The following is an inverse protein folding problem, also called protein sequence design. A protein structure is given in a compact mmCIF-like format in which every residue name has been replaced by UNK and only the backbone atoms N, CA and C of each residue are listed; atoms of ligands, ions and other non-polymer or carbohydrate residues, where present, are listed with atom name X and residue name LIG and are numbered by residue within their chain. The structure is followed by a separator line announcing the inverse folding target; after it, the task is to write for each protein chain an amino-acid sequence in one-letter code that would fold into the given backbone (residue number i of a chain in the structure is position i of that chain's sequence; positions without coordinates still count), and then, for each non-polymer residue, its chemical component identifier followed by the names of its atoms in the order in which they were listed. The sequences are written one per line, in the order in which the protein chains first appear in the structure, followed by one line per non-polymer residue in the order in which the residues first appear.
data_IF_931396711100
#
_entry.id   IF_931396711100
#
_cell.length_a   1.000
_cell.length_b   1.000
_cell.length_c   1.000
_cell.angle_alpha   90.00
_cell.angle_beta   90.00
_cell.angle_gamma   90.00
#
_symmetry.space_group_name_H-M   'P 1'
#
loop_
_entity.id
_entity.type
_entity.pdbx_description
1 polymer ?
#
# COMPACT_ATOMS: atom_id res chain seq x y z
N UNK A 1 3.80 -14.23 8.80
CA UNK A 1 2.98 -13.39 8.99
C UNK A 1 1.40 -14.22 8.67
N UNK A 2 0.90 -14.37 9.68
CA UNK A 2 -0.56 -15.09 8.90
C UNK A 2 -1.79 -13.80 8.78
N UNK A 3 -2.53 -13.91 8.06
CA UNK A 3 -3.69 -12.57 8.37
C UNK A 3 -4.40 -13.26 9.50
N UNK A 4 -4.98 -12.15 10.07
CA UNK A 4 -5.71 -12.54 10.85
C UNK A 4 -7.33 -12.70 10.39
N UNK A 5 -8.15 -12.79 11.10
CA UNK A 5 -9.92 -13.78 10.79
C UNK A 5 -10.66 -12.07 10.15
N UNK A 6 -10.63 -11.34 10.61
CA UNK A 6 -10.75 -9.74 10.06
C UNK A 6 -10.61 -9.70 8.65
N UNK A 7 -8.99 -9.49 8.16
CA UNK A 7 -8.35 -9.67 7.37
C UNK A 7 -8.82 -10.76 6.34
N UNK A 8 -8.90 -11.92 6.20
CA UNK A 8 -9.64 -13.09 5.42
C UNK A 8 -10.79 -12.91 5.24
N UNK A 9 -12.06 -12.39 6.08
CA UNK A 9 -13.30 -12.39 5.98
C UNK A 9 -13.59 -10.66 4.57
N UNK A 10 -12.49 -9.71 4.70
CA UNK A 10 -12.21 -8.99 4.03
C UNK A 10 -12.23 -9.38 2.71
N UNK A 11 -10.75 -10.48 2.88
CA UNK A 11 -10.42 -10.76 0.93
C UNK A 11 -11.60 -11.86 0.59
N UNK A 12 -12.57 -12.21 1.58
CA UNK A 12 -13.14 -13.05 0.58
C UNK A 12 -14.28 -12.28 0.33
N UNK A 13 -15.23 -11.01 0.77
CA UNK A 13 -16.12 -11.16 0.29
C UNK A 13 -15.44 -9.39 -0.49
N UNK A 14 -13.94 -9.30 -0.81
CA UNK A 14 -13.70 -8.09 -1.92
C UNK A 14 -13.28 -9.24 -2.73
N UNK A 15 -11.82 -9.37 -2.77
CA UNK A 15 -11.28 -10.23 -4.36
C UNK A 15 -12.00 -11.76 -4.40
N UNK A 16 -12.26 -12.68 -3.37
CA UNK A 16 -12.70 -13.98 -3.61
C UNK A 16 -14.30 -14.25 -4.38
N UNK A 17 -14.77 -13.26 -4.34
CA UNK A 17 -16.35 -13.00 -4.85
C UNK A 17 -16.05 -12.61 -6.10
N UNK A 18 -15.09 -11.49 -6.62
CA UNK A 18 -14.83 -10.82 -7.20
C UNK A 18 -14.23 -11.86 -8.28
N UNK A 19 -13.25 -12.71 -8.12
CA UNK A 19 -12.36 -13.48 -8.49
C UNK A 19 -13.53 -14.65 -8.93
N UNK A 20 -14.17 -15.14 -8.13
CA UNK A 20 -14.92 -16.35 -8.85
C UNK A 20 -16.17 -15.91 -9.93
N UNK A 21 -16.74 -14.43 -9.56
CA UNK A 21 -17.25 -13.59 -10.95
C UNK A 21 -16.89 -13.98 -12.12
N UNK A 22 -15.42 -13.96 -12.22
CA UNK A 22 -14.77 -13.96 -13.49
C UNK A 22 -14.87 -15.36 -14.07
N UNK A 23 -15.55 -16.24 -13.56
CA UNK A 23 -15.30 -18.14 -13.96
C UNK A 23 -15.99 -17.88 -15.32
N UNK A 24 -17.21 -17.05 -15.48
CA UNK A 24 -18.16 -16.63 -16.53
C UNK A 24 -17.59 -16.16 -17.62
N UNK A 25 -16.48 -15.85 -17.70
CA UNK A 25 -15.30 -15.06 -18.46
C UNK A 25 -14.55 -16.05 -19.89
N UNK A 26 -14.64 -15.65 -20.52
CA UNK A 26 -14.27 -16.06 -22.25
C UNK A 26 -12.68 -16.38 -21.38
N UNK A 27 -12.70 -14.84 -22.25
CA UNK A 27 -11.08 -14.92 -21.79
C UNK A 27 -10.49 -15.04 -20.53
N UNK A 28 -10.65 -14.62 -19.45
CA UNK A 28 -10.23 -14.77 -17.85
C UNK A 28 -9.79 -16.65 -18.10
N UNK A 29 -11.38 -17.27 -18.36
CA UNK A 29 -10.85 -18.41 -18.63
C UNK A 29 -9.46 -19.38 -19.20
N UNK A 30 -9.72 -19.22 -20.96
CA UNK A 30 -8.53 -18.67 -21.94
C UNK A 30 -7.21 -18.35 -21.11
N UNK A 31 -7.16 -17.26 -20.60
CA UNK A 31 -5.63 -16.84 -20.04
C UNK A 31 -5.60 -16.88 -19.02
N UNK A 32 -5.85 -16.77 -17.71
CA UNK A 32 -6.12 -17.11 -16.28
C UNK A 32 -5.87 -18.43 -15.89
N UNK A 33 -7.33 -19.16 -16.05
CA UNK A 33 -7.51 -20.58 -15.90
C UNK A 33 -6.65 -21.65 -16.23
N UNK A 34 -5.98 -21.58 -17.43
CA UNK A 34 -5.17 -22.41 -18.14
C UNK A 34 -3.97 -22.38 -17.83
N UNK A 35 -3.05 -21.65 -17.29
CA UNK A 35 -1.88 -21.24 -16.65
C UNK A 35 -1.64 -21.15 -15.44
N UNK A 36 -0.42 -21.93 -15.06
CA UNK A 36 -0.24 -22.11 -13.82
C UNK A 36 0.30 -20.68 -13.18
N UNK A 37 0.80 -20.90 -11.46
CA UNK A 37 0.72 -19.17 -11.71
C UNK A 37 1.72 -18.58 -11.49
N UNK A 38 3.08 -19.50 -11.76
CA UNK A 38 4.17 -18.51 -12.59
C UNK A 38 4.15 -18.43 -13.69
N UNK A 39 3.51 -18.44 -14.39
CA UNK A 39 3.08 -18.08 -16.01
C UNK A 39 2.06 -16.69 -15.98
N UNK A 40 1.24 -17.07 -14.93
CA UNK A 40 0.64 -16.02 -14.81
C UNK A 40 1.10 -14.55 -14.22
N UNK A 41 1.85 -14.88 -12.72
CA UNK A 41 2.99 -13.73 -12.53
C UNK A 41 4.19 -13.49 -13.38
N UNK A 42 4.58 -14.18 -13.96
CA UNK A 42 5.53 -13.68 -15.75
C UNK A 42 5.03 -13.26 -16.58
N UNK A 43 3.95 -13.96 -17.05
CA UNK A 43 3.62 -13.62 -18.35
C UNK A 43 2.34 -12.40 -18.41
N UNK A 44 1.80 -12.44 -17.48
CA UNK A 44 0.46 -11.34 -17.12
C UNK A 44 0.73 -10.70 -16.33
N UNK A 45 1.33 -10.58 -14.99
CA UNK A 45 1.06 -9.89 -14.02
C UNK A 45 2.97 -8.79 -14.34
N UNK A 46 3.69 -9.51 -15.35
CA UNK A 46 4.84 -8.63 -15.23
C UNK A 46 5.80 -8.18 -14.69
N UNK A 47 5.48 -9.57 -13.20
CA UNK A 47 6.02 -9.47 -11.54
C UNK A 47 5.57 -8.22 -11.55
N UNK A 48 4.30 -7.68 -11.22
CA UNK A 48 3.98 -6.53 -10.58
C UNK A 48 4.05 -5.44 -11.74
N UNK A 49 4.11 -5.47 -12.76
CA UNK A 49 4.54 -4.22 -13.85
C UNK A 49 4.02 -4.21 -15.23
N UNK A 50 2.42 -4.72 -14.78
CA UNK A 50 1.61 -4.79 -15.85
C UNK A 50 1.35 -3.70 -16.10
N UNK A 51 0.03 -3.63 -17.48
CA UNK A 51 -0.15 -1.80 -17.81
C UNK A 51 -1.84 -2.44 -16.90
N UNK A 52 -1.52 -1.58 -15.69
CA UNK A 52 -3.07 -1.48 -15.09
C UNK A 52 -4.06 -0.23 -15.77
N UNK A 53 -3.51 0.53 -16.50
CA UNK A 53 -4.33 1.60 -16.99
C UNK A 53 -5.54 1.01 -18.65
N UNK A 54 -4.09 -0.04 -19.36
CA UNK A 54 -5.05 -0.62 -20.50
C UNK A 54 -5.40 -2.14 -20.09
N UNK A 55 -5.12 -2.72 -19.46
CA UNK A 55 -5.00 -4.36 -19.19
C UNK A 55 -3.88 -4.87 -19.37
N UNK A 56 -3.48 -6.13 -19.91
CA UNK A 56 -2.77 -6.64 -20.11
C UNK A 56 -3.12 -8.29 -20.98
N UNK A 57 -2.42 -8.81 -21.65
CA UNK A 57 -2.74 -10.20 -22.32
C UNK A 57 -4.16 -10.22 -22.34
N UNK A 58 -5.15 -9.34 -22.98
CA UNK A 58 -6.27 -9.17 -23.67
C UNK A 58 -7.79 -9.41 -21.91
N UNK A 59 -7.24 -9.08 -20.72
CA UNK A 59 -7.65 -8.47 -19.89
C UNK A 59 -8.25 -7.12 -19.87
N UNK A 60 -9.20 -6.59 -19.29
CA UNK A 60 -9.58 -5.93 -19.17
C UNK A 60 -8.56 -5.13 -17.32
N UNK A 61 -8.66 -3.97 -17.47
CA UNK A 61 -7.83 -3.01 -16.27
C UNK A 61 -8.16 -3.42 -15.01
N UNK A 62 -10.16 -3.66 -14.40
CA UNK A 62 -10.39 -4.03 -13.67
C UNK A 62 -9.75 -5.73 -13.45
N UNK A 63 -9.11 -6.81 -14.63
CA UNK A 63 -9.52 -8.10 -14.83
C UNK A 63 -8.00 -8.48 -14.32
N UNK A 64 -7.06 -7.53 -14.40
CA UNK A 64 -5.85 -7.53 -14.22
C UNK A 64 -5.43 -7.20 -12.73
N UNK A 65 -5.95 -6.38 -12.27
CA UNK A 65 -5.98 -5.87 -10.87
C UNK A 65 -6.73 -7.00 -9.85
N UNK A 66 -7.93 -7.54 -10.41
CA UNK A 66 -8.01 -8.76 -9.90
C UNK A 66 -6.63 -10.13 -9.34
N UNK A 67 -6.42 -10.49 -10.31
CA UNK A 67 -4.91 -11.49 -10.56
C UNK A 67 -4.12 -10.84 -9.97
N UNK A 68 -3.80 -9.13 -9.97
CA UNK A 68 -2.74 -8.73 -9.07
C UNK A 68 -3.16 -9.06 -7.61
N UNK A 69 -4.26 -8.56 -7.11
CA UNK A 69 -4.64 -9.13 -6.23
C UNK A 69 -5.10 -10.16 -4.94
N UNK A 70 -4.70 -11.33 -6.45
CA UNK A 70 -4.38 -13.18 -5.80
C UNK A 70 -2.98 -12.80 -5.86
N UNK A 71 -1.93 -12.60 -6.49
CA UNK A 71 -0.68 -12.94 -6.72
C UNK A 71 0.03 -12.09 -5.78
N UNK A 72 0.03 -10.81 -5.45
CA UNK A 72 0.47 -9.56 -5.07
C UNK A 72 0.26 -9.31 -3.73
N UNK A 73 -0.96 -8.73 -3.64
CA UNK A 73 -1.43 -7.92 -2.47
C UNK A 73 -1.32 -8.82 -1.15
N UNK A 74 -1.30 -9.90 -1.43
CA UNK A 74 -1.14 -10.65 0.59
C UNK A 74 0.45 -10.16 0.68
N UNK A 75 1.61 -10.68 -0.63
CA UNK A 75 2.93 -10.32 0.04
C UNK A 75 3.21 -8.63 0.46
N UNK A 76 2.58 -8.37 -0.61
CA UNK A 76 2.63 -6.45 0.18
C UNK A 76 2.01 -6.26 1.32
N UNK A 77 1.19 -6.82 1.93
CA UNK A 77 0.08 -6.57 2.37
C UNK A 77 1.25 -7.14 4.03
N UNK A 78 1.63 -8.12 4.14
CA UNK A 78 2.56 -9.49 4.61
C UNK A 78 3.69 -7.67 5.13
N UNK A 79 4.52 -7.55 3.88
CA UNK A 79 5.67 -6.62 4.45
C UNK A 79 5.46 -5.51 4.81
N UNK A 80 4.22 -4.21 4.25
CA UNK A 80 3.61 -3.38 5.00
C UNK A 80 3.18 -3.58 6.28
N UNK A 81 2.43 -4.40 6.92
CA UNK A 81 1.72 -5.05 8.59
C UNK A 81 3.48 -5.02 8.83
N UNK A 82 4.47 -6.28 9.01
CA UNK A 82 5.59 -6.36 9.46
C UNK A 82 6.55 -4.75 9.82
N UNK A 83 6.29 -3.91 8.57
CA UNK A 83 7.09 -2.30 8.77
C UNK A 83 6.70 -1.73 9.68
N UNK A 84 4.94 -1.64 10.02
CA UNK A 84 4.28 -0.81 10.75
C UNK A 84 4.76 -1.54 12.02
N UNK A 85 4.82 -2.45 12.10
CA UNK A 85 4.81 -3.35 13.69
C UNK A 85 6.26 -3.11 13.84
N UNK A 86 7.37 -3.18 13.36
CA UNK A 86 8.91 -2.57 13.67
C UNK A 86 8.60 -1.18 13.99
N UNK A 87 8.53 -0.31 13.32
CA UNK A 87 8.35 0.54 13.66
C UNK A 87 7.53 1.22 15.06
N UNK A 88 6.65 0.41 15.54
CA UNK A 88 5.56 0.40 16.39
C UNK A 88 6.27 0.00 17.89
N UNK A 89 7.41 -0.98 17.71
CA UNK A 89 7.94 -2.14 18.57
C UNK A 89 9.56 -1.18 18.93
N UNK A 90 10.04 -0.05 18.04
CA UNK A 90 10.90 0.76 18.60
C UNK A 90 10.90 1.85 19.61
N UNK A 91 11.61 2.01 20.29
CA UNK A 91 11.68 2.79 21.72
C UNK A 91 11.50 4.50 21.48
N UNK A 92 12.30 4.53 20.30
CA UNK A 92 12.77 5.86 19.62
C UNK A 92 11.37 6.29 18.61
N UNK A 93 10.35 5.83 18.81
CA UNK A 93 8.80 5.94 18.14
C UNK A 93 7.59 6.20 19.36
N UNK A 94 8.08 6.43 20.12
CA UNK A 94 7.10 6.74 21.68
C UNK A 94 6.04 7.66 21.50
N UNK A 95 6.98 8.74 20.71
CA UNK A 95 6.19 10.06 20.14
C UNK A 95 5.21 10.28 19.21
N UNK A 96 5.34 8.76 18.61
CA UNK A 96 4.70 8.49 16.59
C UNK A 96 3.55 8.11 17.01
N UNK A 97 2.44 8.50 16.80
CA UNK A 97 0.66 7.65 17.37
C UNK A 97 0.56 6.82 16.34
N UNK A 98 1.35 6.25 15.28
CA UNK A 98 1.20 4.98 15.09
C UNK A 98 0.34 3.79 15.53
N UNK A 99 0.08 4.47 17.21
CA UNK A 99 -0.35 3.70 18.35
C UNK A 99 -1.73 4.04 19.05
N UNK A 100 -2.23 5.37 18.44
CA UNK A 100 -3.75 5.78 18.58
C UNK A 100 -4.24 6.17 17.31
N UNK A 101 -5.55 6.22 17.91
CA UNK A 101 -6.47 7.11 16.62
C UNK A 101 -5.89 8.97 15.91
N UNK A 102 -6.00 9.24 14.95
CA UNK A 102 -5.13 10.49 14.38
C UNK A 102 -3.92 10.02 13.38
N UNK A 103 -4.30 9.66 12.17
CA UNK A 103 -2.98 9.15 11.76
C UNK A 103 -3.70 9.62 10.13
N UNK A 104 -2.92 10.71 9.38
CA UNK A 104 -2.79 11.03 7.60
C UNK A 104 -2.17 10.53 7.31
N UNK A 105 -2.51 9.09 6.43
CA UNK A 105 -1.05 8.54 5.70
C UNK A 105 -1.88 8.95 3.86
N UNK A 106 -0.64 9.36 3.79
CA UNK A 106 -0.61 9.76 1.64
C UNK A 106 0.08 8.58 1.57
N UNK A 107 -0.46 7.67 0.18
CA UNK A 107 0.20 6.42 -0.14
C UNK A 107 0.52 6.70 -1.66
N UNK A 108 1.41 6.56 -1.92
CA UNK A 108 1.90 7.00 -3.69
C UNK A 108 1.76 5.98 -4.02
N UNK A 109 1.87 5.38 -5.11
CA UNK A 109 1.37 3.89 -5.76
C UNK A 109 0.73 3.00 -5.25
N UNK A 110 -0.40 3.33 -4.66
CA UNK A 110 -1.06 2.86 -3.16
C UNK A 110 -1.95 1.14 -3.77
N UNK A 111 -1.73 1.37 -5.64
CA UNK A 111 -2.66 0.49 -6.13
C UNK A 111 -3.63 0.12 -5.20
N UNK A 112 -4.52 -1.31 -5.03
CA UNK A 112 -5.29 -1.52 -4.10
C UNK A 112 -5.83 -0.93 -2.67
N UNK A 113 -4.97 0.09 -2.19
CA UNK A 113 -4.62 0.42 -0.82
C UNK A 113 -4.60 -0.73 0.08
N UNK A 114 -2.89 -1.67 -0.15
CA UNK A 114 -2.93 -2.60 0.24
C UNK A 114 -1.76 -2.15 1.70
N UNK A 115 -1.06 -0.70 1.61
CA UNK A 115 -0.14 -0.24 2.58
C UNK A 115 -1.17 0.45 3.34
N UNK A 116 -2.47 0.90 2.90
CA UNK A 116 -3.70 1.11 3.92
C UNK A 116 -4.39 0.00 4.57
N UNK A 117 -4.70 -0.81 4.10
CA UNK A 117 -5.58 -2.46 4.82
C UNK A 117 -4.16 -2.59 6.05
N UNK A 118 -2.92 -3.11 5.42
CA UNK A 118 -1.83 -3.17 5.91
C UNK A 118 -2.05 -2.19 7.58
N UNK A 119 -2.13 -0.94 7.37
CA UNK A 119 -1.76 -0.70 8.28
C UNK A 119 -3.20 -0.63 9.56
N UNK A 120 -4.44 -0.46 9.12
CA UNK A 120 -5.41 -0.64 9.82
C UNK A 120 -5.63 -2.15 10.17
N UNK A 121 -5.11 -3.41 9.41
CA UNK A 121 -4.54 -4.18 10.44
C UNK A 121 -3.68 -4.06 11.90
N UNK A 122 -2.84 -3.79 11.28
CA UNK A 122 -1.97 -3.10 12.61
C UNK A 122 -2.72 -2.60 14.13
N UNK A 123 -3.19 -1.57 13.25
CA UNK A 123 -3.77 -0.92 14.48
C UNK A 123 -5.02 -1.51 15.16
N UNK A 124 -5.67 -2.38 14.41
CA UNK A 124 -6.79 -3.21 14.99
C UNK A 124 -6.15 -4.46 16.07
N UNK A 125 -4.73 -5.07 15.42
CA UNK A 125 -3.79 -5.85 16.27
C UNK A 125 -4.02 -5.29 17.32
N UNK A 126 -3.06 -4.08 17.50
CA UNK A 126 -2.63 -2.91 18.72
C UNK A 126 -3.36 -2.81 19.69
N UNK A 127 -4.75 -2.47 19.52
CA UNK A 127 -5.43 -1.50 20.20
C UNK A 127 -7.01 -2.37 20.09
N UNK A 128 -7.06 -3.52 19.22
CA UNK A 128 -8.07 -4.60 19.64
C UNK A 128 -10.18 -3.29 19.17
N UNK A 129 -9.24 -2.00 18.32
CA UNK A 129 -10.25 -1.39 17.46
C UNK A 129 -10.29 -1.26 15.81
N UNK A 130 -11.22 -1.16 15.51
CA UNK A 130 -11.62 -0.58 14.30
C UNK A 130 -10.74 0.74 13.59
N UNK A 131 -9.57 0.51 12.92
CA UNK A 131 -9.00 2.20 12.66
C UNK A 131 -9.39 3.00 11.82
N UNK A 132 -8.82 4.16 12.52
CA UNK A 132 -9.44 5.54 12.38
C UNK A 132 -8.26 6.22 11.25
N UNK A 133 -8.54 6.47 10.06
CA UNK A 133 -7.59 7.14 9.53
C UNK A 133 -7.95 7.90 8.32
N UNK A 134 -6.88 8.49 8.05
CA UNK A 134 -7.10 9.77 7.43
C UNK A 134 -6.40 9.15 5.96
N UNK A 135 -6.90 8.90 4.78
CA UNK A 135 -5.84 7.85 3.43
C UNK A 135 -6.35 8.46 2.42
N UNK A 136 -4.96 8.80 1.80
CA UNK A 136 -4.72 9.68 0.41
C UNK A 136 -3.76 8.63 -0.35
N UNK A 137 -4.90 8.00 -1.42
CA UNK A 137 -4.23 7.10 -2.38
C UNK A 137 -4.35 7.77 -3.32
N UNK A 138 -2.96 7.87 -4.22
CA UNK A 138 -2.29 8.21 -5.21
C UNK A 138 -1.85 6.73 -6.26
N UNK A 139 -2.36 6.59 -7.21
CA UNK A 139 -2.26 5.91 -8.23
C UNK A 139 -2.98 6.33 -9.41
N UNK A 140 -1.68 6.30 -10.88
CA UNK A 140 -2.02 6.06 -12.16
C UNK A 140 -3.29 5.75 -12.86
N UNK A 141 -3.60 4.42 -12.21
CA UNK A 141 -4.46 3.37 -12.80
C UNK A 141 -5.76 3.70 -12.01
N UNK A 142 -7.24 3.95 -13.07
CA UNK A 142 -8.24 4.09 -12.32
C UNK A 142 -8.47 2.52 -11.30
N UNK A 143 -8.39 1.22 -12.10
CA UNK A 143 -8.70 0.33 -11.56
C UNK A 143 -8.10 -0.42 -10.71
N UNK A 144 -7.25 0.13 -9.99
CA UNK A 144 -6.10 0.37 -8.45
C UNK A 144 -6.96 0.93 -7.93
N UNK A 145 -7.83 2.17 -8.47
CA UNK A 145 -8.67 3.14 -7.41
C UNK A 145 -10.07 2.83 -7.12
N UNK A 146 -10.90 1.98 -8.45
CA UNK A 146 -11.52 1.37 -8.02
C UNK A 146 -11.70 0.33 -7.19
N UNK A 147 -10.65 -0.76 -7.12
CA UNK A 147 -10.28 -1.59 -6.15
C UNK A 147 -9.94 -0.85 -4.49
N UNK A 148 -9.55 0.37 -4.32
CA UNK A 148 -9.01 0.87 -3.06
C UNK A 148 -10.64 1.19 -2.65
N UNK A 149 -11.49 2.45 -3.25
CA UNK A 149 -12.51 2.11 -3.00
C UNK A 149 -13.56 0.92 -2.46
N UNK A 150 -13.29 -0.04 -3.19
CA UNK A 150 -14.18 -1.04 -2.29
C UNK A 150 -13.24 -1.51 -1.04
N UNK A 151 -11.72 -1.54 -1.44
CA UNK A 151 -11.40 -2.22 0.27
C UNK A 151 -11.57 -0.71 1.39
N UNK A 152 -11.49 0.34 1.07
CA UNK A 152 -11.88 1.75 2.11
C UNK A 152 -13.41 1.32 3.01
N UNK A 153 -14.48 0.85 1.84
CA UNK A 153 -15.64 0.84 2.45
C UNK A 153 -16.03 -0.88 3.44
N UNK A 154 -14.43 -1.59 3.83
CA UNK A 154 -14.52 -2.32 4.92
C UNK A 154 -14.66 -1.95 6.15
N UNK A 155 -16.06 -2.25 6.62
CA UNK A 155 -16.57 -1.65 8.25
C UNK A 155 -15.64 -2.63 9.03
N UNK A 156 -15.62 -3.63 8.73
CA UNK A 156 -14.58 -4.50 9.67
C UNK A 156 -13.71 -4.42 10.03
N UNK A 157 -12.55 -3.33 9.25
CA UNK A 157 -11.29 -2.83 9.40
C UNK A 157 -11.60 -1.70 10.12
N UNK A 158 -12.66 -0.77 8.84
CA UNK A 158 -11.84 0.92 8.91
C UNK A 158 -13.27 1.53 10.04
N UNK A 159 -13.40 2.43 11.21
CA UNK A 159 -14.07 3.02 11.46
C UNK A 159 -15.25 3.85 10.87
N UNK A 160 -16.29 4.12 11.22
CA UNK A 160 -16.87 5.10 10.38
C UNK A 160 -16.15 6.67 10.53
N UNK A 161 -15.53 7.13 11.31
CA UNK A 161 -14.65 8.24 11.06
C UNK A 161 -13.57 8.31 10.42
N UNK A 162 -12.99 7.08 9.82
CA UNK A 162 -12.25 7.40 8.56
C UNK A 162 -12.76 8.32 7.16
N UNK A 163 -11.70 8.51 6.87
CA UNK A 163 -11.63 9.04 5.52
C UNK A 163 -10.84 8.66 4.30
N UNK A 164 -11.53 8.74 3.09
CA UNK A 164 -10.76 8.27 2.31
C UNK A 164 -10.71 9.32 0.80
N UNK A 165 -9.25 9.47 0.36
CA UNK A 165 -9.85 10.18 -0.95
C UNK A 165 -8.88 9.72 -2.21
N UNK A 166 -9.25 9.69 -2.83
CA UNK A 166 -8.51 8.69 -4.21
C UNK A 166 -7.61 9.46 -5.33
N UNK A 167 -6.70 9.83 -5.29
CA UNK A 167 -6.34 10.55 -7.09
C UNK A 167 -5.48 9.57 -7.95
N UNK A 168 -5.80 10.21 -9.02
CA UNK A 168 -5.44 9.35 -10.29
C UNK A 168 -3.64 9.84 -10.20
N UNK A 169 -3.45 11.44 -10.25
CA UNK A 169 -2.39 11.93 -10.01
C UNK A 169 -2.35 13.18 -9.25
N UNK A 170 -0.98 14.21 -8.94
CA UNK A 170 -1.10 14.86 -7.69
C UNK A 170 -0.11 15.59 -8.68
N UNK A 171 -0.21 16.55 -9.14
CA UNK A 171 1.09 17.56 -9.43
C UNK A 171 1.36 18.85 -8.54
N UNK A 172 0.70 19.23 -7.48
CA UNK A 172 1.14 19.86 -6.72
C UNK A 172 0.98 19.97 -5.18
N UNK A 173 1.49 20.29 -4.57
CA UNK A 173 1.64 19.88 -3.18
C UNK A 173 0.65 21.14 -1.90
N UNK A 174 -0.17 21.69 -2.86
CA UNK A 174 -1.29 22.80 -2.88
C UNK A 174 -2.73 21.44 -2.72
N UNK A 175 -2.81 20.56 -3.84
CA UNK A 175 -4.01 19.71 -3.48
C UNK A 175 -3.71 18.93 -2.16
N UNK A 176 -3.00 18.60 -2.14
CA UNK A 176 -2.57 17.97 -0.97
C UNK A 176 -2.66 18.32 0.64
N UNK A 177 -2.19 19.75 0.53
CA UNK A 177 -2.21 20.12 1.58
C UNK A 177 -3.79 20.99 2.20
N UNK A 178 -4.98 21.02 0.58
CA UNK A 178 -6.24 21.65 1.02
C UNK A 178 -6.43 20.31 1.64
N UNK A 179 -6.47 18.98 0.83
CA UNK A 179 -7.31 17.93 1.41
C UNK A 179 -7.07 17.55 2.56
N UNK A 180 -5.55 17.57 3.43
CA UNK A 180 -5.46 17.07 4.54
C UNK A 180 -5.93 18.13 5.65
N UNK A 181 -5.92 19.29 5.20
CA UNK A 181 -6.85 20.42 6.04
C UNK A 181 -8.14 20.05 6.01
N UNK A 182 -8.91 19.41 5.37
CA UNK A 182 -10.23 19.57 5.01
C UNK A 182 -10.17 18.71 6.33
N UNK A 183 -9.54 17.17 6.31
CA UNK A 183 -9.91 15.95 6.48
C UNK A 183 -9.44 16.18 8.09
N UNK A 184 -8.75 16.97 8.65
CA UNK A 184 -8.41 17.19 10.11
C UNK A 184 -9.02 18.82 10.79
N UNK A 185 -10.10 19.19 10.06
CA UNK A 185 -11.16 19.89 10.60
C UNK A 185 -11.62 19.57 11.88
N UNK A 186 -11.07 20.21 12.82
CA UNK A 186 -11.50 19.91 14.58
C UNK A 186 -10.40 19.88 15.09
N UNK A 187 -9.24 20.10 14.92
CA UNK A 187 -7.88 20.23 15.79
C UNK A 187 -7.27 18.94 16.03
N UNK A 188 -7.38 17.80 15.32
CA UNK A 188 -6.83 16.46 15.87
C UNK A 188 -5.55 16.63 15.18
N UNK A 189 -4.02 17.08 15.83
CA UNK A 189 -3.18 16.82 15.41
C UNK A 189 -2.82 15.19 15.10
N UNK A 190 -2.94 15.11 13.25
CA UNK A 190 -2.19 13.67 13.31
C UNK A 190 -0.86 13.70 12.49
N UNK A 191 -0.13 12.45 12.84
CA UNK A 191 0.87 12.19 12.41
C UNK A 191 0.88 12.17 10.71
N UNK A 192 1.27 12.63 9.63
CA UNK A 192 1.34 12.48 8.40
C UNK A 192 2.34 11.09 8.09
N UNK A 193 2.26 10.41 7.57
CA UNK A 193 2.86 9.06 6.58
C UNK A 193 2.84 9.52 5.54
N UNK A 194 4.03 9.59 5.00
CA UNK A 194 4.61 9.16 3.31
C UNK A 194 4.52 7.84 3.01
N UNK A 195 3.60 6.65 2.06
CA UNK A 195 4.15 5.55 2.09
C UNK A 195 4.41 5.17 0.36
N UNK A 196 5.85 4.51 0.43
CA UNK A 196 6.22 4.19 -1.04
C UNK A 196 6.74 2.96 -0.99
N UNK A 197 5.82 2.13 -0.56
CA UNK A 197 5.67 0.83 -1.20
C UNK A 197 6.01 0.15 -2.55
N UNK A 198 7.48 -0.34 -2.65
CA UNK A 198 7.67 -0.65 -4.58
C UNK A 198 7.09 0.40 -5.70
N UNK A 199 7.16 1.76 -5.53
CA UNK A 199 6.66 2.52 -6.59
C UNK A 199 7.85 2.95 -7.23
N UNK A 200 8.43 3.13 -6.56
CA UNK A 200 10.28 3.60 -7.10
C UNK A 200 10.96 2.89 -7.85
N UNK A 201 10.49 1.40 -7.89
CA UNK A 201 10.86 0.55 -9.24
C UNK A 201 9.96 0.72 -10.64
N UNK A 202 8.98 1.90 -10.47
CA UNK A 202 7.99 2.17 -11.60
C UNK A 202 9.32 2.89 -12.87
N UNK A 203 9.15 2.53 -14.26
CA UNK A 203 9.72 2.76 -14.97
C UNK A 203 9.47 4.83 -15.32
N UNK A 204 8.12 4.82 -15.10
CA UNK A 204 7.23 5.96 -15.57
C UNK A 204 7.12 6.84 -14.29
N UNK A 205 7.60 6.39 -13.06
CA UNK A 205 7.90 7.48 -11.86
C UNK A 205 8.85 8.87 -12.47
N UNK A 206 8.84 9.79 -12.36
CA UNK A 206 9.70 10.93 -12.15
C UNK A 206 9.48 11.42 -10.45
N UNK A 207 10.98 11.00 -10.35
CA UNK A 207 11.24 11.54 -8.58
C UNK A 207 11.42 13.02 -8.23
N UNK A 208 11.76 13.58 -9.06
CA UNK A 208 12.18 14.94 -9.02
C UNK A 208 11.06 15.57 -8.89
N UNK A 209 10.26 15.33 -9.93
CA UNK A 209 8.43 15.97 -9.57
C UNK A 209 7.97 15.86 -8.26
N UNK A 210 8.03 14.47 -7.88
CA UNK A 210 7.75 13.75 -6.39
C UNK A 210 8.51 15.24 -5.25
N UNK A 211 10.20 14.80 -5.19
CA UNK A 211 10.47 15.49 -4.50
C UNK A 211 9.89 17.30 -4.63
N UNK A 212 9.60 17.67 -5.51
CA UNK A 212 8.92 19.23 -5.23
C UNK A 212 7.98 19.16 -4.45
N UNK A 213 6.96 18.56 -4.94
CA UNK A 213 5.68 18.30 -3.88
C UNK A 213 5.84 17.51 -2.60
N UNK A 214 6.65 16.73 -2.58
CA UNK A 214 7.17 16.44 -1.08
C UNK A 214 7.77 17.35 0.14
N UNK A 215 8.56 18.18 -0.96
CA UNK A 215 9.62 19.37 -0.50
C UNK A 215 8.32 20.95 0.33
N UNK A 216 7.57 20.72 -0.85
CA UNK A 216 6.08 21.66 -0.54
C UNK A 216 5.24 21.18 0.48
N UNK A 217 5.04 20.12 0.79
CA UNK A 217 4.33 19.27 2.21
C UNK A 217 4.80 19.74 3.16
N UNK A 218 6.06 19.35 3.34
CA UNK A 218 6.84 19.37 4.16
C UNK A 218 7.35 20.33 4.82
N UNK A 219 7.45 21.40 3.82
CA UNK A 219 7.64 22.89 4.37
C UNK A 219 6.18 23.73 4.87
N UNK A 220 5.24 23.62 4.81
CA UNK A 220 3.58 23.56 5.39
C UNK A 220 3.61 22.77 6.93
N UNK A 221 3.98 21.40 6.46
CA UNK A 221 3.81 20.56 7.73
C UNK A 221 5.07 20.57 8.38
N UNK A 222 5.97 21.35 8.57
CA UNK A 222 6.60 21.51 9.60
C UNK A 222 6.84 21.14 10.77
N UNK A 223 5.95 21.77 11.29
CA UNK A 223 5.81 21.57 12.89
C UNK A 223 5.09 20.12 12.96
N UNK A 224 4.15 18.91 12.09
CA UNK A 224 3.78 17.83 12.39
C UNK A 224 4.93 16.95 12.44
N UNK A 225 4.52 15.81 13.17
CA UNK A 225 5.47 14.53 13.36
C UNK A 225 5.31 14.17 12.02
N UNK A 226 6.05 14.01 11.04
CA UNK A 226 6.43 13.09 9.99
C UNK A 226 7.02 12.02 9.57
N UNK A 227 6.54 10.57 8.64
CA UNK A 227 6.93 9.81 9.03
C UNK A 227 7.17 9.44 7.34
N UNK A 228 7.96 9.04 6.88
CA UNK A 228 8.07 7.95 5.74
C UNK A 228 8.09 6.61 5.43
N UNK A 229 7.68 5.82 4.91
CA UNK A 229 7.96 4.20 5.07
C UNK A 229 8.21 4.06 3.65
N UNK A 230 9.45 3.94 3.21
CA UNK A 230 9.92 2.72 1.89
C UNK A 230 9.94 1.64 2.30
N UNK A 231 9.85 0.62 1.14
CA UNK A 231 10.02 -0.21 1.00
C UNK A 231 10.08 -1.19 -0.49
N UNK A 232 11.25 -2.40 -0.90
CA UNK A 232 10.89 -2.83 -2.00
C UNK A 232 11.90 -3.87 -1.84
N UNK A 233 11.83 -4.81 -2.95
CA UNK A 233 13.33 -6.02 -3.29
C UNK A 233 14.66 -4.95 -2.73
N UNK A 234 15.49 -6.02 -2.36
CA UNK A 234 16.94 -5.28 -2.19
C UNK A 234 17.37 -5.38 -3.79
N UNK A 235 18.63 -4.41 -4.06
CA UNK A 235 19.39 -4.45 -5.56
C UNK A 235 19.32 -3.39 -5.03
N UNK A 236 20.67 -2.63 -5.84
CA UNK A 236 20.95 -0.65 -6.02
C UNK A 236 20.31 -0.27 -7.42
N UNK A 237 20.21 -1.05 -8.34
CA UNK A 237 19.23 -0.92 -9.81
C UNK A 237 17.78 -1.22 -9.47
N UNK A 238 17.01 -1.43 -8.32
CA UNK A 238 15.69 -1.12 -8.09
C UNK A 238 15.61 0.20 -7.11
N UNK A 239 16.52 0.59 -6.29
CA UNK A 239 16.58 1.59 -5.15
C UNK A 239 17.45 2.78 -5.36
N UNK A 240 18.02 3.18 -6.90
CA UNK A 240 18.32 4.27 -7.17
C UNK A 240 17.51 5.07 -7.46
N UNK A 241 16.39 5.23 -7.84
CA UNK A 241 15.31 6.39 -7.80
C UNK A 241 15.27 6.82 -6.25
N UNK A 242 15.15 6.10 -5.38
CA UNK A 242 14.62 6.58 -4.40
C UNK A 242 15.80 7.13 -3.57
N UNK A 243 16.72 6.64 -3.97
CA UNK A 243 18.88 7.77 -3.56
C UNK A 243 18.29 8.94 -3.68
N UNK A 244 17.91 8.87 -5.29
CA UNK A 244 17.93 10.11 -5.64
C UNK A 244 16.72 11.15 -5.73
N UNK A 245 16.01 10.71 -5.17
CA UNK A 245 14.72 11.14 -4.36
C UNK A 245 14.77 12.16 -3.16
N UNK A 246 15.68 11.54 -2.05
CA UNK A 246 15.95 11.18 -0.63
C UNK A 246 17.23 12.64 -1.12
N UNK A 247 17.86 12.47 -1.91
CA UNK A 247 19.08 13.28 -2.47
C UNK A 247 18.53 15.00 -2.43
N UNK A 248 17.05 14.60 -3.01
CA UNK A 248 16.54 15.81 -3.66
C UNK A 248 15.12 16.58 -2.54
N UNK A 249 15.44 16.45 -1.38
CA UNK A 249 14.38 16.70 -0.13
C UNK A 249 14.96 17.77 0.38
N UNK A 250 14.77 19.10 0.69
CA UNK A 250 15.38 20.12 1.55
C UNK A 250 15.40 20.10 3.06
N UNK A 251 14.95 18.94 3.73
CA UNK A 251 14.80 18.60 4.81
C UNK A 251 15.58 17.39 5.70
N UNK A 252 16.33 17.57 7.06
CA UNK A 252 17.54 16.99 7.33
C UNK A 252 16.08 16.01 8.32
N UNK A 253 16.30 14.55 8.01
CA UNK A 253 15.18 13.73 8.31
C UNK A 253 16.13 12.61 8.61
N UNK A 254 16.25 12.26 9.80
CA UNK A 254 16.47 10.67 10.32
C UNK A 254 16.28 9.49 9.94
N UNK A 255 16.90 8.32 9.07
CA UNK A 255 16.95 7.67 8.49
C UNK A 255 17.03 6.28 9.29
N UNK A 256 16.48 5.60 9.00
CA UNK A 256 16.85 4.46 9.59
C UNK A 256 16.24 3.38 8.28
N UNK A 257 17.72 2.42 8.32
CA UNK A 257 17.49 1.71 6.83
C UNK A 257 18.54 -0.15 6.99
N UNK A 258 17.48 -0.71 6.36
CA UNK A 258 17.62 -2.29 6.78
C UNK A 258 17.26 -2.81 5.80
N UNK A 259 17.70 -4.28 5.79
CA UNK A 259 17.51 -5.52 4.84
C UNK A 259 16.83 -6.65 6.15
N UNK A 260 15.78 -7.38 5.52
CA UNK A 260 15.05 -8.21 6.11
C UNK A 260 14.18 -9.38 5.83
N UNK A 261 14.16 -9.94 6.14
CA UNK A 261 13.54 -11.68 5.81
C UNK A 261 12.17 -11.29 6.21
N UNK A 262 11.18 -11.74 5.69
CA UNK A 262 9.75 -10.89 5.92
C UNK A 262 9.05 -12.70 6.05
N UNK A 263 9.17 -13.24 6.98
CA UNK A 263 8.27 -14.50 6.75
C UNK A 263 6.65 -14.42 6.29
N UNK A 264 5.75 -14.96 5.41
CA UNK A 264 4.49 -14.97 5.09
C UNK A 264 3.26 -16.17 4.87
N UNK A 265 2.64 -16.01 5.12
CA UNK A 265 1.72 -16.86 4.61
C UNK A 265 0.90 -16.30 3.49
N UNK A 266 0.46 -17.12 2.16
CA UNK A 266 -0.70 -17.24 1.60
C UNK A 266 -1.97 -17.82 1.71
N UNK A 267 -3.16 -16.72 1.93
CA UNK A 267 -4.41 -17.50 2.38
C UNK A 267 -4.86 -17.60 1.10
N UNK A 268 -5.49 -19.27 0.69
CA UNK A 268 -5.63 -19.66 -0.56
C UNK A 268 -7.11 -20.04 -0.67
N UNK A 269 -7.59 -18.32 -1.11
CA UNK A 269 -8.94 -17.86 -0.76
C UNK A 269 -9.40 -18.26 -2.26
N UNK A 270 -8.89 -19.06 -3.00
CA UNK A 270 -9.54 -19.82 -4.51
C UNK A 270 -9.81 -20.66 -4.63
N UNK A 271 -9.18 -21.38 -3.04
CA UNK A 271 -9.77 -23.10 -3.07
C UNK A 271 -10.57 -23.49 -2.10
N UNK A 272 -11.03 -24.61 -2.48
CA UNK A 272 -12.69 -25.34 -1.48
C UNK A 272 -12.20 -25.67 -0.55
N UNK A 273 -10.83 -25.81 -0.02
CA UNK A 273 -9.90 -26.02 1.43
C UNK A 273 -9.40 -24.51 1.13
N UNK A 274 -9.64 -23.80 1.64
CA UNK A 274 -9.65 -21.92 1.89
C UNK A 274 -8.26 -22.28 3.24
N UNK A 275 -6.77 -22.90 3.17
CA UNK A 275 -5.97 -22.69 4.22
C UNK A 275 -5.16 -21.16 4.04
N UNK A 276 -3.58 -21.46 4.79
CA UNK A 276 -3.09 -20.64 4.73
C UNK A 276 -1.60 -21.33 4.38
N UNK A 277 -1.15 -20.82 3.41
CA UNK A 277 0.01 -21.97 2.63
C UNK A 277 1.38 -21.19 3.12
N UNK A 278 2.59 -21.64 4.06
CA UNK A 278 3.88 -21.04 4.15
C UNK A 278 4.53 -20.61 2.32
N UNK A 279 5.02 -18.90 2.42
CA UNK A 279 5.66 -18.87 0.73
C UNK A 279 6.82 -18.71 1.32
N UNK A 280 7.99 -18.49 0.45
CA UNK A 280 8.96 -18.09 0.19
C UNK A 280 9.23 -16.80 1.07
N UNK A 281 10.40 -16.44 2.13
CA UNK A 281 10.25 -15.16 3.03
C UNK A 281 10.57 -14.38 1.60
N UNK A 282 10.20 -12.39 2.21
CA UNK A 282 10.01 -11.67 1.09
C UNK A 282 11.05 -11.24 1.67
N UNK A 283 12.26 -11.09 0.90
CA UNK A 283 13.34 -10.24 0.78
C UNK A 283 13.24 -8.72 0.59
N UNK A 284 13.69 -8.26 1.61
CA UNK A 284 13.04 -6.50 1.95
C UNK A 284 14.16 -5.80 2.22
N UNK A 285 14.38 -4.54 1.39
CA UNK A 285 15.33 -3.44 1.99
C UNK A 285 14.04 -2.63 2.09
N UNK A 286 14.25 -1.68 3.05
CA UNK A 286 13.10 -0.57 3.63
C UNK A 286 14.38 0.22 4.05
N UNK A 287 13.65 1.70 4.28
CA UNK A 287 14.09 2.91 4.71
C UNK A 287 12.85 3.41 5.62
N UNK A 288 13.21 3.88 6.94
CA UNK A 288 12.08 4.96 7.28
C UNK A 288 12.93 6.42 7.57
N UNK A 289 12.15 7.55 7.39
CA UNK A 289 12.89 8.32 7.49
C UNK A 289 11.55 9.05 8.02
N UNK A 290 12.39 10.53 9.38
CA UNK A 290 11.58 10.68 9.92
C UNK A 290 12.00 12.27 10.76
N UNK A 291 10.93 13.28 10.47
CA UNK A 291 11.25 14.48 11.69
C UNK A 291 11.65 14.43 13.14
N UNK A 292 12.19 15.57 14.39
CA UNK A 292 12.25 15.40 15.33
C UNK A 292 11.56 16.80 15.74
#
# INVERSE_FOLDING_TARGET
MKLNQTMKAVIDATIAKQYEQQNTCEVWRKIVMRKDDAAQRYHILRQGKADFVAGEAGLSPLQTVILYCRHYMQMHLASSRYLFKLFSMAKSTVDYPLHTDGVTMIDFGCGPMTSGLALATHIQELHQKKATINYIGIDHSAAMLEMAAVFSDRRELFHPASNFQFLQKCHHAEELIEIINQQEKGGQQSTIIFNFSYLFASETLDQKQLACIINGLLQYFREKKIVFFFQNPPGDYLNKKWILFKEELSFNLESTTNQILVPYYEYQFFKTNKVDVPKRAINLYYEILRNY
#
